data_IF_638504294836
#
_entry.id   IF_638504294836
#
_cell.length_a   1.000
_cell.length_b   1.000
_cell.length_c   1.000
_cell.angle_alpha   90.00
_cell.angle_beta   90.00
_cell.angle_gamma   90.00
#
_symmetry.space_group_name_H-M   'P 1'
#
loop_
_entity.id
_entity.type
_entity.pdbx_description
1 polymer ?
#
# COMPACT_ATOMS: atom_id res chain seq x y z
N UNK A 1 -60.80 -4.51 22.27
CA UNK A 1 -61.26 -5.58 22.67
C UNK A 1 -60.41 -6.63 21.75
N UNK A 2 -59.04 -7.08 21.54
CA UNK A 2 -58.20 -7.48 23.02
C UNK A 2 -56.89 -7.34 22.75
N UNK A 3 -55.81 -6.95 23.93
CA UNK A 3 -54.73 -7.10 24.14
C UNK A 3 -53.83 -8.26 23.90
N UNK A 4 -52.87 -7.90 23.30
CA UNK A 4 -52.62 -9.58 23.76
C UNK A 4 -50.64 -8.78 24.10
N UNK A 5 -50.36 -9.16 25.39
CA UNK A 5 -48.89 -8.84 26.55
C UNK A 5 -47.89 -9.89 25.59
N UNK A 6 -46.58 -8.86 25.51
CA UNK A 6 -45.20 -9.21 25.15
C UNK A 6 -44.61 -9.85 26.52
N UNK A 7 -44.43 -11.01 26.91
CA UNK A 7 -43.47 -11.49 27.96
C UNK A 7 -42.06 -11.42 27.51
N UNK A 8 -41.57 -10.80 28.91
CA UNK A 8 -40.02 -10.62 28.82
C UNK A 8 -38.88 -11.94 29.17
N UNK A 9 -38.00 -12.11 28.50
CA UNK A 9 -37.18 -12.97 28.72
C UNK A 9 -36.08 -12.34 29.58
N UNK A 10 -35.27 -13.05 30.38
CA UNK A 10 -34.42 -12.45 31.66
C UNK A 10 -32.83 -12.66 30.61
N UNK A 11 -32.28 -11.35 31.33
CA UNK A 11 -30.72 -11.85 30.80
C UNK A 11 -30.04 -12.36 31.66
N UNK A 12 -29.25 -13.84 31.17
CA UNK A 12 -28.60 -14.43 32.08
C UNK A 12 -26.57 -13.57 32.06
N UNK A 13 -26.49 -13.25 33.19
CA UNK A 13 -25.02 -12.38 33.54
C UNK A 13 -24.15 -13.79 33.04
N UNK A 14 -23.22 -13.38 32.55
CA UNK A 14 -21.80 -13.83 32.83
C UNK A 14 -20.92 -13.74 34.04
N UNK A 15 -21.18 -14.55 34.77
CA UNK A 15 -20.17 -15.37 36.03
C UNK A 15 -20.49 -16.44 36.39
N UNK A 16 -19.79 -17.23 36.43
CA UNK A 16 -19.37 -18.71 36.83
C UNK A 16 -19.04 -19.81 36.47
N UNK A 17 -18.03 -20.53 36.55
CA UNK A 17 -17.88 -21.84 36.66
C UNK A 17 -16.17 -21.72 36.75
N UNK A 18 -15.65 -21.87 37.56
CA UNK A 18 -14.46 -22.78 38.41
C UNK A 18 -14.92 -23.74 38.96
N UNK A 19 -14.09 -24.56 39.03
CA UNK A 19 -14.23 -26.10 39.47
C UNK A 19 -13.15 -26.99 39.11
N UNK A 20 -12.51 -27.30 39.34
CA UNK A 20 -11.03 -28.52 39.82
C UNK A 20 -11.41 -29.95 39.78
N UNK A 21 -10.75 -30.35 38.98
CA UNK A 21 -10.00 -31.46 39.59
C UNK A 21 -8.74 -32.55 39.19
N UNK A 22 -7.86 -32.34 40.16
CA UNK A 22 -6.72 -33.28 39.56
C UNK A 22 -6.63 -34.84 39.78
N UNK A 23 -5.87 -35.49 38.66
CA UNK A 23 -5.51 -36.83 39.78
C UNK A 23 -4.41 -37.17 38.61
N UNK A 24 -3.24 -37.75 39.60
CA UNK A 24 -1.84 -38.31 39.66
C UNK A 24 -1.46 -39.62 38.66
N UNK A 25 -0.57 -39.61 38.03
CA UNK A 25 0.02 -40.94 38.19
C UNK A 25 1.02 -41.36 36.67
N UNK A 26 2.10 -42.25 36.57
CA UNK A 26 3.48 -41.97 36.71
C UNK A 26 4.37 -42.13 35.49
N UNK A 27 5.33 -41.50 35.91
CA UNK A 27 6.56 -41.16 34.78
C UNK A 27 7.13 -42.54 34.17
N UNK A 28 7.54 -42.53 32.85
CA UNK A 28 8.30 -43.53 32.25
C UNK A 28 9.39 -42.29 31.64
N UNK A 29 10.74 -42.46 32.56
CA UNK A 29 11.74 -41.95 31.79
C UNK A 29 12.13 -42.71 30.91
N UNK A 30 12.41 -41.83 29.29
CA UNK A 30 13.51 -42.52 28.33
C UNK A 30 14.46 -40.94 28.04
N UNK A 31 15.95 -41.59 28.32
CA UNK A 31 17.08 -40.72 28.18
C UNK A 31 17.12 -40.27 26.60
N UNK A 32 16.84 -39.03 25.61
CA UNK A 32 17.12 -38.95 24.75
C UNK A 32 17.86 -37.57 24.42
N UNK A 33 19.09 -37.49 24.15
CA UNK A 33 19.86 -37.05 23.93
C UNK A 33 19.22 -35.28 23.10
N UNK A 34 18.76 -34.06 23.94
CA UNK A 34 18.31 -32.88 23.74
C UNK A 34 19.35 -32.16 22.95
N UNK A 35 19.07 -31.88 21.57
CA UNK A 35 20.14 -30.85 20.21
C UNK A 35 19.40 -29.65 20.93
N UNK A 36 20.18 -28.52 21.15
CA UNK A 36 19.81 -27.47 22.08
C UNK A 36 18.96 -26.47 20.53
N UNK A 37 17.72 -26.76 20.28
CA UNK A 37 16.64 -25.56 19.69
C UNK A 37 17.36 -24.21 20.46
N UNK A 38 17.83 -23.58 19.37
CA UNK A 38 18.02 -21.88 19.66
C UNK A 38 16.14 -21.39 18.90
N UNK A 39 16.00 -21.47 20.18
CA UNK A 39 14.63 -20.57 19.93
C UNK A 39 15.25 -19.05 20.35
N UNK A 40 14.79 -18.82 18.96
CA UNK A 40 15.02 -17.18 19.18
C UNK A 40 13.48 -16.35 19.63
N UNK A 41 14.01 -16.03 21.56
CA UNK A 41 13.06 -15.23 21.61
C UNK A 41 12.24 -14.52 21.11
N UNK A 42 11.11 -14.58 20.60
CA UNK A 42 10.38 -13.41 20.17
C UNK A 42 10.22 -12.56 21.31
N UNK A 43 10.69 -11.05 20.61
CA UNK A 43 10.86 -10.16 21.90
C UNK A 43 9.42 -9.85 21.49
N UNK A 44 8.50 -10.06 22.73
CA UNK A 44 7.40 -9.85 23.02
C UNK A 44 7.47 -8.31 23.79
N UNK A 45 7.61 -7.54 22.88
CA UNK A 45 7.48 -5.92 23.17
C UNK A 45 6.42 -6.02 22.36
N UNK A 46 5.22 -5.33 23.39
CA UNK A 46 3.70 -4.68 22.81
C UNK A 46 4.08 -3.78 21.81
N UNK A 47 3.54 -3.81 20.36
CA UNK A 47 2.87 -2.71 19.97
C UNK A 47 3.48 -1.22 20.19
N UNK A 48 3.30 -1.08 21.67
CA UNK A 48 3.27 0.39 22.01
C UNK A 48 4.69 0.88 22.11
N UNK A 49 5.90 -0.10 22.28
CA UNK A 49 6.77 0.04 22.70
C UNK A 49 8.19 0.42 21.67
N UNK A 50 7.56 0.37 20.19
CA UNK A 50 8.81 0.49 19.40
C UNK A 50 8.89 2.33 19.17
N UNK A 51 9.96 2.59 19.32
CA UNK A 51 10.53 4.12 19.39
C UNK A 51 10.42 4.69 17.79
N UNK A 52 11.17 5.82 17.45
CA UNK A 52 11.06 6.38 16.00
C UNK A 52 12.21 5.43 15.70
N UNK A 53 12.65 5.99 14.02
CA UNK A 53 13.67 5.51 13.52
C UNK A 53 15.28 6.12 13.90
N UNK A 54 16.07 4.95 14.08
CA UNK A 54 17.50 5.59 14.45
C UNK A 54 17.90 6.54 13.91
N UNK A 55 18.92 7.46 14.14
CA UNK A 55 19.07 8.65 12.99
C UNK A 55 20.61 7.67 12.38
N UNK A 56 20.68 6.92 12.37
CA UNK A 56 21.58 6.75 11.68
C UNK A 56 21.02 5.53 10.46
N UNK A 57 19.80 5.37 10.36
CA UNK A 57 19.17 4.90 8.85
C UNK A 57 18.52 6.34 8.11
N UNK A 58 18.53 7.52 8.47
CA UNK A 58 18.29 8.27 7.65
C UNK A 58 19.05 9.58 7.47
N UNK A 59 19.30 10.51 6.66
CA UNK A 59 19.43 11.54 5.73
C UNK A 59 19.48 12.59 7.08
N UNK A 60 20.70 13.35 7.19
CA UNK A 60 20.85 14.36 7.61
C UNK A 60 19.29 15.70 7.44
N UNK A 61 18.30 16.11 8.30
CA UNK A 61 17.78 16.55 7.79
C UNK A 61 16.07 16.73 8.04
N UNK A 62 15.81 15.01 7.86
CA UNK A 62 15.27 14.22 8.51
C UNK A 62 15.08 13.62 9.43
N UNK A 63 13.81 13.70 10.24
CA UNK A 63 13.35 13.36 11.49
C UNK A 63 12.20 12.61 11.54
N UNK A 64 12.28 11.34 12.77
CA UNK A 64 11.30 10.46 12.67
C UNK A 64 10.36 10.32 13.63
N UNK A 65 9.21 10.71 14.37
CA UNK A 65 8.37 10.45 15.00
C UNK A 65 7.19 10.20 15.31
N UNK A 66 6.19 10.13 16.65
CA UNK A 66 5.06 9.74 16.37
C UNK A 66 4.14 10.66 16.20
N UNK A 67 2.66 10.64 15.79
CA UNK A 67 1.81 11.68 16.25
C UNK A 67 0.36 10.55 16.54
N UNK A 68 0.39 10.78 17.72
CA UNK A 68 -0.77 9.94 18.26
C UNK A 68 -2.29 10.71 17.76
N UNK A 69 -3.66 9.58 18.58
CA UNK A 69 -4.77 9.93 18.33
C UNK A 69 -5.33 10.00 17.07
N UNK A 70 -4.58 9.98 15.69
CA UNK A 70 -5.03 9.77 14.57
C UNK A 70 -6.02 9.22 14.09
N UNK A 71 -7.40 8.78 13.88
CA UNK A 71 -8.34 8.39 13.44
C UNK A 71 -8.13 6.69 14.92
N UNK A 72 -7.90 6.70 15.81
CA UNK A 72 -7.47 5.14 16.62
C UNK A 72 -6.25 5.06 15.88
N UNK A 73 -5.14 5.84 15.58
CA UNK A 73 -4.13 5.11 15.31
C UNK A 73 -2.69 6.38 15.92
N UNK A 74 -1.67 5.48 16.47
CA UNK A 74 -0.13 6.26 16.54
C UNK A 74 0.25 5.95 15.39
N UNK A 75 0.85 7.16 14.78
CA UNK A 75 1.05 7.61 13.34
C UNK A 75 2.53 7.41 13.32
N UNK A 76 3.63 6.92 12.67
CA UNK A 76 4.60 6.94 12.72
C UNK A 76 4.93 7.72 11.48
N UNK A 77 5.61 9.01 11.33
CA UNK A 77 5.84 10.49 10.18
C UNK A 77 7.48 10.53 10.31
N UNK A 78 8.26 9.97 9.06
CA UNK A 78 9.24 11.30 8.58
C UNK A 78 9.07 12.81 8.15
N UNK A 79 9.94 13.63 8.55
CA UNK A 79 9.64 14.94 8.72
C UNK A 79 11.08 15.38 7.87
N UNK A 80 10.98 16.43 7.02
CA UNK A 80 11.86 17.14 6.63
C UNK A 80 11.66 18.43 6.30
N UNK A 81 12.00 20.00 6.65
CA UNK A 81 11.68 21.31 6.76
C UNK A 81 11.36 22.03 7.90
N UNK A 82 10.98 21.17 9.06
CA UNK A 82 9.71 21.40 10.21
C UNK A 82 10.53 22.39 11.00
N UNK A 83 11.91 22.71 11.16
CA UNK A 83 12.81 23.59 11.28
C UNK A 83 12.49 24.97 11.43
N UNK A 84 11.47 25.34 10.11
CA UNK A 84 10.80 26.43 9.86
C UNK A 84 9.29 26.68 9.92
N UNK A 85 8.93 27.06 10.75
CA UNK A 85 7.33 27.40 10.93
C UNK A 85 6.82 28.35 9.47
N UNK A 86 5.25 28.17 9.09
CA UNK A 86 4.89 28.59 8.02
C UNK A 86 5.10 28.21 6.66
N UNK A 87 5.68 27.50 6.81
CA UNK A 87 6.19 26.66 5.56
C UNK A 87 4.79 25.32 4.63
N UNK A 88 4.33 25.63 3.70
CA UNK A 88 3.46 24.99 3.03
C UNK A 88 3.72 24.01 3.34
N UNK A 89 2.82 22.78 3.63
CA UNK A 89 3.04 21.14 4.01
C UNK A 89 2.75 20.32 2.64
N UNK A 90 3.68 19.55 2.21
CA UNK A 90 3.36 18.50 1.33
C UNK A 90 3.12 17.18 1.99
N UNK A 91 2.16 16.22 1.56
CA UNK A 91 1.74 14.86 2.25
C UNK A 91 2.37 13.98 1.00
N UNK A 92 2.86 13.23 1.63
CA UNK A 92 3.94 11.93 0.77
C UNK A 92 3.26 10.82 1.05
N UNK A 93 2.45 10.20 0.41
CA UNK A 93 1.77 8.63 0.72
C UNK A 93 2.39 7.55 -0.41
N UNK A 94 2.93 6.75 0.33
CA UNK A 94 3.90 5.49 -0.07
C UNK A 94 2.91 4.46 -0.53
N UNK A 95 3.17 2.90 -1.23
CA UNK A 95 2.02 1.86 -1.63
C UNK A 95 3.19 0.86 -0.80
N UNK A 96 3.00 -0.51 -1.24
CA UNK A 96 3.48 -1.80 -1.20
C UNK A 96 4.47 -2.68 -2.26
N UNK A 97 5.01 -3.16 -1.44
CA UNK A 97 5.58 -3.34 -0.11
C UNK A 97 6.64 -2.08 0.56
N UNK A 98 6.08 -1.28 0.61
CA UNK A 98 7.20 0.13 0.60
C UNK A 98 6.62 0.93 2.67
N UNK A 99 7.25 1.84 2.40
CA UNK A 99 7.33 2.33 3.84
C UNK A 99 7.30 4.25 3.86
N UNK A 100 6.94 4.51 4.56
CA UNK A 100 7.42 6.44 4.65
C UNK A 100 9.28 6.61 4.19
N UNK A 101 9.86 5.50 4.53
CA UNK A 101 11.33 5.47 4.47
C UNK A 101 11.42 5.36 2.74
N UNK A 102 10.35 5.39 1.73
CA UNK A 102 10.19 5.64 0.68
C UNK A 102 10.88 6.69 -0.24
N UNK A 103 10.57 7.30 0.79
CA UNK A 103 10.49 9.43 0.30
C UNK A 103 11.79 9.78 0.78
N UNK A 104 12.72 9.06 1.11
CA UNK A 104 14.31 9.74 1.93
C UNK A 104 14.83 10.38 0.99
N UNK A 105 14.87 10.00 -0.47
CA UNK A 105 15.86 10.80 -1.27
C UNK A 105 14.79 12.28 -1.77
N UNK A 106 13.47 11.85 -1.84
CA UNK A 106 12.98 13.71 -2.26
C UNK A 106 12.59 14.04 -1.46
N UNK A 107 12.81 13.77 -0.12
CA UNK A 107 11.96 14.62 1.18
C UNK A 107 13.45 15.85 1.21
N UNK A 108 13.96 15.76 1.21
CA UNK A 108 15.28 16.77 1.33
C UNK A 108 15.16 18.30 0.38
N UNK A 109 15.33 17.70 -0.95
CA UNK A 109 15.37 18.77 -2.02
C UNK A 109 13.87 19.72 -1.96
N UNK A 110 12.79 18.86 -1.87
CA UNK A 110 11.54 19.51 -1.10
C UNK A 110 11.41 20.43 -0.36
N UNK A 111 12.06 19.99 0.99
CA UNK A 111 12.19 20.73 1.87
C UNK A 111 13.13 22.02 1.64
N UNK A 112 14.45 22.09 1.13
CA UNK A 112 14.91 22.72 0.59
C UNK A 112 14.47 24.45 -0.24
N UNK A 113 13.71 23.82 -1.13
CA UNK A 113 12.61 24.07 -1.28
C UNK A 113 11.99 25.20 -0.93
N UNK A 114 11.80 25.01 0.47
CA UNK A 114 10.28 25.45 1.41
C UNK A 114 9.51 25.17 1.71
N UNK A 115 9.08 23.74 1.59
CA UNK A 115 8.34 23.13 2.01
C UNK A 115 8.25 22.37 3.44
N UNK A 116 7.36 21.81 4.26
CA UNK A 116 7.21 21.04 5.31
C UNK A 116 6.70 19.71 4.62
N UNK A 117 7.48 18.48 4.26
CA UNK A 117 7.33 17.64 3.79
C UNK A 117 7.32 16.72 5.20
N UNK A 118 5.55 15.45 5.14
CA UNK A 118 5.52 15.09 5.99
C UNK A 118 5.03 13.55 4.69
N UNK A 119 5.63 12.45 5.69
CA UNK A 119 6.10 11.28 4.99
C UNK A 119 5.44 10.53 6.37
N UNK A 120 4.26 10.03 6.29
CA UNK A 120 3.41 8.77 7.14
C UNK A 120 3.83 7.32 6.57
N UNK A 121 3.64 6.57 7.72
CA UNK A 121 3.59 5.12 7.36
C UNK A 121 2.66 5.00 7.45
N UNK A 122 1.75 4.86 6.06
CA UNK A 122 -0.21 4.73 6.46
C UNK A 122 -0.31 3.51 7.33
N UNK A 123 -1.91 3.20 7.71
CA UNK A 123 -2.31 2.47 8.30
C UNK A 123 -1.76 0.69 7.38
N UNK A 124 -1.25 0.03 8.43
CA UNK A 124 -0.89 -1.27 7.89
C UNK A 124 0.17 -1.38 7.87
N UNK A 125 1.09 -0.38 8.25
CA UNK A 125 2.85 -0.31 7.62
C UNK A 125 3.58 0.01 8.72
N UNK A 126 4.69 -0.03 8.97
CA UNK A 126 6.04 0.16 9.52
C UNK A 126 5.85 0.31 10.69
N UNK A 127 5.86 1.16 11.52
CA UNK A 127 5.90 1.90 12.65
C UNK A 127 4.54 2.61 13.56
N UNK A 128 3.59 2.63 12.69
CA UNK A 128 2.17 2.98 12.72
C UNK A 128 1.33 1.76 13.03
N UNK A 129 0.86 2.06 14.45
CA UNK A 129 -0.27 1.67 15.23
C UNK A 129 -1.54 1.69 15.24
N UNK A 130 -1.64 0.54 16.15
CA UNK A 130 -3.78 1.26 16.60
C UNK A 130 -4.44 0.47 15.43
N UNK A 131 -4.24 -0.62 14.70
CA UNK A 131 -4.48 -1.34 13.75
C UNK A 131 -4.55 -3.01 14.29
N UNK A 132 -5.62 -3.86 13.42
CA UNK A 132 -5.22 -5.54 13.79
C UNK A 132 -4.30 -5.91 12.59
N UNK A 133 -3.81 -6.74 12.79
CA UNK A 133 -2.38 -7.34 11.91
C UNK A 133 -3.46 -8.92 11.84
N UNK A 134 -4.21 -9.63 12.16
CA UNK A 134 -4.77 -10.74 12.35
C UNK A 134 -5.96 -10.81 10.86
N UNK A 135 -5.40 -11.86 10.04
CA UNK A 135 -6.17 -12.15 8.52
C UNK A 135 -7.50 -11.79 9.08
N UNK A 136 -8.24 -12.27 10.06
CA UNK A 136 -9.66 -12.41 10.04
C UNK A 136 -9.81 -11.16 10.92
N UNK A 137 -9.19 -10.11 10.94
CA UNK A 137 -9.87 -8.76 11.37
C UNK A 137 -10.85 -8.05 10.87
N UNK A 138 -11.23 -7.23 11.34
CA UNK A 138 -12.61 -6.10 10.41
C UNK A 138 -11.55 -5.61 9.85
N UNK A 139 -11.95 -5.42 8.15
CA UNK A 139 -11.38 -4.75 7.15
C UNK A 139 -11.77 -3.51 7.05
N UNK A 140 -13.21 -3.16 7.49
CA UNK A 140 -13.60 -1.66 7.72
C UNK A 140 -13.15 -0.73 7.91
N UNK A 141 -11.92 -0.49 8.66
CA UNK A 141 -10.77 0.13 8.75
C UNK A 141 -10.01 0.74 7.75
N UNK A 142 -9.81 -0.43 6.80
CA UNK A 142 -8.53 -0.20 5.70
C UNK A 142 -9.62 0.09 4.44
N UNK A 143 -10.85 0.43 4.66
CA UNK A 143 -11.57 0.91 3.05
C UNK A 143 -10.97 2.40 3.00
N UNK A 144 -10.43 2.17 1.38
CA UNK A 144 -10.12 3.87 0.98
C UNK A 144 -10.49 5.39 1.68
N UNK A 145 -11.67 4.82 2.23
CA UNK A 145 -12.03 6.48 2.35
C UNK A 145 -11.82 6.64 4.00
N UNK A 146 -11.54 5.52 4.97
CA UNK A 146 -11.57 5.79 5.91
C UNK A 146 -9.65 6.03 6.10
N UNK A 147 -8.85 5.51 5.22
CA UNK A 147 -7.27 6.13 4.99
C UNK A 147 -7.51 7.60 4.43
N UNK A 148 -7.84 7.99 3.93
CA UNK A 148 -8.29 9.32 3.38
C UNK A 148 -8.85 10.00 5.11
N UNK A 149 -9.59 9.79 5.67
CA UNK A 149 -9.84 10.05 6.88
C UNK A 149 -8.36 10.01 7.87
N UNK A 150 -7.48 8.93 7.97
CA UNK A 150 -5.81 9.29 8.55
C UNK A 150 -5.51 10.04 8.07
N UNK A 151 -5.22 11.09 6.63
CA UNK A 151 -4.81 11.60 6.33
C UNK A 151 -4.80 13.42 6.16
N UNK A 152 -6.66 13.04 6.25
CA UNK A 152 -7.31 14.45 7.23
C UNK A 152 -6.52 14.44 8.36
N UNK A 153 -6.91 13.41 9.66
CA UNK A 153 -6.61 13.56 10.49
C UNK A 153 -4.95 14.03 10.94
N UNK A 154 -4.63 13.51 10.31
CA UNK A 154 -2.65 14.03 10.27
C UNK A 154 -2.69 15.18 9.66
N UNK A 155 -3.31 16.05 8.77
CA UNK A 155 -2.98 17.03 8.30
C UNK A 155 -3.33 18.31 9.44
N UNK A 156 -4.27 18.10 9.87
CA UNK A 156 -4.96 18.67 11.06
C UNK A 156 -4.21 18.35 12.32
N UNK A 157 -3.97 17.67 12.83
CA UNK A 157 -3.08 17.10 13.78
C UNK A 157 -1.52 17.87 13.59
N UNK A 158 -1.21 18.49 12.04
CA UNK A 158 -0.29 18.95 12.26
C UNK A 158 -0.51 20.74 12.29
N UNK A 159 -1.63 21.25 12.51
CA UNK A 159 -2.14 22.55 12.87
C UNK A 159 -2.29 23.11 11.10
N UNK A 160 -2.08 22.22 9.69
CA UNK A 160 -2.88 23.03 8.83
C UNK A 160 -3.98 22.85 8.18
N UNK A 161 -4.34 23.80 8.03
CA UNK A 161 -6.08 24.00 7.45
C UNK A 161 -5.48 23.41 5.38
N UNK A 162 -4.78 23.32 4.70
CA UNK A 162 -4.50 23.03 3.94
C UNK A 162 -3.25 21.95 3.13
N UNK A 163 -2.75 21.16 2.26
CA UNK A 163 -1.65 21.23 1.92
C UNK A 163 -1.36 21.80 0.66
N UNK A 164 -0.33 22.09 0.61
CA UNK A 164 0.02 22.40 -0.95
C UNK A 164 -0.39 21.59 -2.28
N UNK A 165 0.47 20.53 -1.94
CA UNK A 165 -0.13 18.96 -2.41
C UNK A 165 0.00 18.04 -1.52
N UNK A 166 -1.06 16.44 -1.97
CA UNK A 166 -0.95 15.28 -1.63
C UNK A 166 0.05 14.51 -2.89
N UNK A 167 1.32 13.63 -2.68
CA UNK A 167 1.54 12.93 -3.35
C UNK A 167 1.40 11.69 -2.87
N UNK A 168 1.19 10.44 -3.76
CA UNK A 168 0.91 9.14 -3.62
C UNK A 168 1.49 8.39 -4.62
N UNK A 169 2.26 7.54 -4.16
CA UNK A 169 3.14 5.79 -5.00
C UNK A 169 2.51 5.06 -4.88
N UNK A 170 2.44 4.36 -6.25
CA UNK A 170 1.41 2.71 -5.86
C UNK A 170 0.19 2.71 -5.32
N UNK A 171 -0.02 1.70 -4.23
CA UNK A 171 -1.32 2.05 -3.06
C UNK A 171 -1.46 3.36 -2.89
N UNK A 172 -0.53 4.46 -2.38
CA UNK A 172 -0.68 5.62 -2.18
C UNK A 172 -0.97 6.62 -3.42
N UNK A 173 -1.22 6.39 -4.47
CA UNK A 173 -1.50 6.97 -5.78
C UNK A 173 -2.93 7.14 -5.73
N UNK A 174 -3.57 6.56 -5.73
CA UNK A 174 -5.35 5.97 -5.70
C UNK A 174 -5.96 6.68 -4.13
N UNK A 175 -5.17 6.79 -3.11
CA UNK A 175 -5.80 7.25 -2.34
C UNK A 175 -5.25 8.69 -1.91
N UNK A 176 -4.69 9.60 -2.71
CA UNK A 176 -3.95 11.03 -2.92
C UNK A 176 -4.90 11.27 -3.69
N UNK A 177 -5.47 10.49 -4.87
CA UNK A 177 -6.62 10.77 -5.65
C UNK A 177 -7.75 10.47 -5.37
N UNK A 178 -8.38 9.97 -3.99
CA UNK A 178 -9.55 10.38 -3.54
C UNK A 178 -9.17 11.26 -2.32
N UNK A 179 -8.34 11.36 -1.55
CA UNK A 179 -8.41 13.16 -0.90
C UNK A 179 -8.62 14.21 -1.47
N UNK A 180 -7.60 14.45 -2.99
CA UNK A 180 -8.21 15.52 -3.93
C UNK A 180 -9.80 15.45 -4.53
N UNK A 181 -9.80 13.67 -4.75
CA UNK A 181 -11.60 14.13 -4.84
C UNK A 181 -12.79 14.65 -3.96
N UNK A 182 -12.17 13.94 -2.59
CA UNK A 182 -13.11 14.09 -1.90
C UNK A 182 -13.35 16.01 -0.36
N UNK A 183 -12.17 15.89 -0.67
CA UNK A 183 -11.50 17.32 0.11
C UNK A 183 -10.95 18.01 -0.54
N UNK A 184 -11.22 19.02 -1.31
CA UNK A 184 -10.58 19.93 -2.83
C UNK A 184 -10.09 20.83 -1.99
N UNK A 185 -10.88 21.31 -0.88
CA UNK A 185 -10.62 22.32 0.27
C UNK A 185 -9.15 22.01 0.73
N UNK A 186 -8.92 20.71 1.03
CA UNK A 186 -7.90 20.71 1.73
C UNK A 186 -6.57 20.33 1.01
N UNK A 187 -6.64 19.43 0.36
CA UNK A 187 -5.57 19.05 -0.71
C UNK A 187 -5.79 19.69 -2.00
N UNK A 188 -4.95 20.68 -2.14
CA UNK A 188 -4.99 21.67 -3.30
C UNK A 188 -4.31 21.60 -4.30
N UNK A 189 -3.77 20.53 -4.41
CA UNK A 189 -2.77 19.75 -6.02
C UNK A 189 -2.83 18.43 -5.46
N UNK A 190 -2.60 17.52 -6.33
CA UNK A 190 -1.91 15.96 -6.89
C UNK A 190 -1.09 15.60 -7.56
N UNK A 191 -0.28 15.03 -6.83
CA UNK A 191 0.58 14.07 -7.64
C UNK A 191 0.46 12.85 -7.49
N UNK A 192 0.18 11.92 -8.41
CA UNK A 192 -0.07 11.00 -8.57
C UNK A 192 1.28 10.58 -9.13
N UNK A 193 1.46 8.55 -8.94
CA UNK A 193 3.13 7.68 -9.04
C UNK A 193 2.57 6.48 -8.99
N UNK A 194 3.23 6.12 -10.61
CA UNK A 194 3.04 4.85 -10.85
C UNK A 194 1.72 3.76 -10.75
N UNK A 195 0.63 4.55 -10.32
CA UNK A 195 -0.71 3.85 -10.65
C UNK A 195 -1.39 5.21 -11.16
N UNK A 196 -2.17 4.75 -12.06
CA UNK A 196 -2.93 6.16 -12.86
C UNK A 196 -4.04 6.15 -12.41
N UNK A 197 -5.12 7.08 -11.97
CA UNK A 197 -6.26 7.17 -11.33
C UNK A 197 -7.57 7.04 -12.62
N UNK A 198 -7.97 5.91 -12.56
CA UNK A 198 -8.95 5.80 -13.70
C UNK A 198 -10.41 6.57 -13.22
N UNK A 199 -10.60 7.50 -12.73
CA UNK A 199 -11.74 8.26 -12.08
C UNK A 199 -12.70 7.50 -10.89
N UNK A 200 -13.18 8.47 -11.07
CA UNK A 200 -14.55 8.09 -9.64
C UNK A 200 -15.25 7.50 -10.44
N UNK A 201 -16.55 5.89 -9.25
CA UNK A 201 -17.63 5.40 -10.41
C UNK A 201 -18.54 6.36 -11.33
N UNK A 202 -19.00 6.02 -11.96
CA UNK A 202 -19.93 6.51 -13.25
C UNK A 202 -21.54 6.71 -12.67
N UNK A 203 -21.87 7.55 -12.97
CA UNK A 203 -23.31 7.94 -13.03
C UNK A 203 -24.66 7.14 -14.31
N UNK A 204 -25.23 6.59 -13.81
CA UNK A 204 -26.13 6.42 -13.18
C UNK A 204 -25.88 4.90 -12.65
N UNK A 205 -25.89 4.37 -11.50
CA UNK A 205 -25.69 3.48 -10.52
C UNK A 205 -26.86 2.74 -9.98
N UNK A 206 -27.47 1.69 -9.97
CA UNK A 206 -28.15 0.56 -9.34
C UNK A 206 -29.73 1.66 -9.00
N UNK A 207 -30.50 1.76 -10.39
CA UNK A 207 -31.47 2.98 -10.64
C UNK A 207 -32.38 1.95 -11.44
N UNK A 208 -33.60 2.31 -11.68
CA UNK A 208 -34.79 1.66 -12.54
C UNK A 208 -33.97 1.64 -13.85
N UNK A 209 -33.73 3.30 -14.29
CA UNK A 209 -33.28 3.30 -15.16
C UNK A 209 -31.63 2.81 -16.08
N UNK A 210 -31.28 2.30 -14.75
CA UNK A 210 -29.48 1.34 -15.01
C UNK A 210 -29.65 0.06 -14.34
N UNK A 211 -30.42 -0.63 -14.55
CA UNK A 211 -31.11 -1.68 -13.25
C UNK A 211 -28.85 -2.39 -13.25
N UNK A 212 -28.44 -2.88 -12.86
CA UNK A 212 -27.44 -3.48 -12.10
C UNK A 212 -27.15 -4.83 -13.32
N UNK A 213 -26.93 -4.40 -14.47
CA UNK A 213 -26.76 -5.70 -15.73
C UNK A 213 -26.22 -6.83 -14.66
N UNK A 214 -27.36 -8.44 -14.88
CA UNK A 214 -26.97 -9.13 -14.17
C UNK A 214 -25.85 -9.83 -14.98
N UNK A 215 -24.79 -10.00 -14.12
CA UNK A 215 -23.42 -10.78 -14.60
C UNK A 215 -24.00 -11.79 -15.37
N UNK A 216 -23.81 -11.92 -16.37
CA UNK A 216 -24.04 -13.35 -17.48
C UNK A 216 -23.56 -14.27 -16.83
N UNK A 217 -24.28 -14.97 -15.79
CA UNK A 217 -24.01 -15.69 -14.79
C UNK A 217 -23.49 -17.44 -16.53
N UNK A 218 -22.97 -17.07 -17.67
CA UNK A 218 -22.63 -17.81 -18.67
C UNK A 218 -20.94 -17.57 -18.75
N UNK A 219 -20.54 -17.07 -18.99
CA UNK A 219 -18.65 -16.72 -19.25
C UNK A 219 -18.04 -16.61 -17.82
N UNK A 220 -17.02 -17.46 -18.14
CA UNK A 220 -15.58 -17.04 -17.02
C UNK A 220 -15.45 -16.09 -16.85
N UNK A 221 -15.31 -15.69 -15.67
CA UNK A 221 -14.77 -14.14 -15.12
C UNK A 221 -13.19 -14.88 -15.73
N UNK A 222 -12.54 -13.19 -15.55
CA UNK A 222 -11.02 -13.06 -16.09
C UNK A 222 -9.87 -13.94 -15.18
N UNK A 223 -10.70 -14.04 -14.13
CA UNK A 223 -9.67 -15.14 -13.21
C UNK A 223 -9.59 -16.37 -13.53
N UNK A 224 -10.97 -17.00 -13.87
CA UNK A 224 -11.21 -18.07 -14.41
C UNK A 224 -10.68 -18.25 -15.96
N UNK A 225 -10.83 -17.22 -16.65
CA UNK A 225 -9.88 -17.05 -17.89
C UNK A 225 -8.56 -17.37 -17.32
N UNK A 226 -7.59 -16.51 -17.01
CA UNK A 226 -6.52 -16.91 -16.57
C UNK A 226 -5.87 -18.48 -15.91
N UNK A 227 -7.11 -18.70 -14.92
CA UNK A 227 -6.82 -20.17 -14.33
C UNK A 227 -6.40 -21.47 -15.57
N UNK A 228 -7.48 -20.79 -16.94
CA UNK A 228 -7.33 -22.01 -17.92
C UNK A 228 -6.48 -21.77 -19.20
N UNK A 229 -5.80 -20.80 -19.18
CA UNK A 229 -4.60 -20.38 -19.61
C UNK A 229 -3.92 -21.61 -20.06
N UNK A 230 -3.27 -22.30 -21.31
CA UNK A 230 -2.72 -22.86 -21.38
C UNK A 230 -1.25 -22.90 -20.57
N UNK A 231 -0.57 -21.92 -20.33
CA UNK A 231 0.20 -22.03 -18.73
C UNK A 231 -1.22 -21.19 -17.75
N UNK A 232 -1.48 -21.77 -16.89
CA UNK A 232 -2.29 -21.28 -15.87
C UNK A 232 -1.96 -20.16 -15.21
N UNK A 233 -2.79 -18.84 -14.55
CA UNK A 233 -2.04 -17.89 -14.52
C UNK A 233 -3.14 -17.13 -13.15
N UNK A 234 -3.14 -16.50 -12.48
CA UNK A 234 -3.47 -15.87 -11.61
C UNK A 234 -3.17 -14.30 -11.20
N UNK A 235 -4.39 -13.51 -10.98
CA UNK A 235 -3.76 -11.73 -10.31
C UNK A 235 -3.39 -12.24 -9.44
N UNK A 236 -2.31 -11.05 -8.84
CA UNK A 236 -1.47 -10.53 -7.41
C UNK A 236 -2.54 -10.22 -6.75
N UNK A 237 -3.63 -9.65 -7.25
CA UNK A 237 -4.11 -8.56 -6.08
C UNK A 237 -5.35 -10.03 -5.64
N UNK A 238 -5.66 -10.62 -6.59
CA UNK A 238 -6.47 -12.36 -6.23
C UNK A 238 -5.01 -13.16 -5.14
N UNK A 239 -4.02 -13.23 -5.30
CA UNK A 239 -3.50 -13.92 -4.37
C UNK A 239 -3.05 -13.31 -2.90
N UNK A 240 -2.87 -11.61 -3.03
CA UNK A 240 -3.04 -11.28 -2.07
C UNK A 240 -3.98 -11.27 -1.17
N UNK A 241 -5.30 -11.49 -1.56
CA UNK A 241 -5.87 -11.66 -0.72
C UNK A 241 -6.82 -12.94 -0.19
N UNK A 242 -5.65 -14.12 -0.42
CA UNK A 242 -5.76 -15.46 0.23
C UNK A 242 -4.94 -15.15 1.80
N UNK A 243 -5.33 -16.58 2.43
CA UNK A 243 -4.74 -16.35 3.76
C UNK A 243 -3.44 -16.31 3.83
N UNK A 244 -2.78 -17.64 2.93
CA UNK A 244 -1.50 -18.21 2.50
C UNK A 244 -0.59 -16.93 2.40
N UNK A 245 -1.05 -15.74 1.78
CA UNK A 245 -0.05 -14.81 1.06
C UNK A 245 0.82 -14.00 2.18
N UNK A 246 0.43 -13.63 3.43
CA UNK A 246 0.79 -13.05 4.32
C UNK A 246 2.41 -14.12 4.09
N UNK A 247 2.35 -15.28 4.94
CA UNK A 247 2.97 -15.99 5.32
C UNK A 247 3.96 -16.51 4.51
N UNK A 248 3.51 -16.74 3.53
CA UNK A 248 4.29 -16.85 1.70
C UNK A 248 5.66 -16.29 1.63
N UNK A 249 4.93 -14.53 1.85
CA UNK A 249 6.18 -13.47 1.92
C UNK A 249 7.28 -12.95 2.97
N UNK A 250 6.57 -13.27 4.28
CA UNK A 250 7.28 -13.01 5.47
C UNK A 250 7.93 -14.05 5.72
N UNK A 251 7.45 -15.34 5.71
CA UNK A 251 8.67 -16.82 6.01
C UNK A 251 9.37 -17.43 4.44
N UNK A 252 9.18 -16.28 3.59
CA UNK A 252 9.95 -17.26 2.38
C UNK A 252 11.11 -17.64 2.56
N UNK A 253 11.21 -18.96 1.86
CA UNK A 253 12.25 -19.79 1.64
C UNK A 253 13.88 -19.13 1.44
N UNK A 254 13.97 -18.23 0.83
CA UNK A 254 15.21 -17.18 0.45
C UNK A 254 15.51 -16.03 1.46
N UNK A 255 14.70 -16.43 2.52
CA UNK A 255 14.47 -14.99 3.31
C UNK A 255 14.13 -13.69 3.52
N UNK A 256 13.40 -13.05 4.16
CA UNK A 256 12.62 -12.05 4.44
C UNK A 256 13.61 -10.81 3.40
N UNK A 257 14.81 -11.08 3.29
CA UNK A 257 15.48 -9.74 2.57
C UNK A 257 15.68 -9.93 1.57
N UNK A 258 16.08 -11.51 0.57
CA UNK A 258 16.18 -11.98 -0.50
C UNK A 258 15.08 -11.70 -0.84
N UNK A 259 13.88 -12.01 -0.15
CA UNK A 259 12.38 -11.37 -0.84
C UNK A 259 12.17 -9.81 -1.15
N UNK A 260 12.57 -9.07 -0.20
CA UNK A 260 12.07 -7.76 -0.77
C UNK A 260 13.35 -7.60 -1.67
N UNK A 261 14.54 -8.18 -2.09
CA UNK A 261 15.49 -7.53 -2.89
C UNK A 261 15.12 -8.34 -4.61
N UNK A 262 14.72 -9.29 -4.38
CA UNK A 262 14.42 -9.95 -5.68
C UNK A 262 12.28 -8.86 -6.19
N UNK A 263 11.71 -8.58 -5.16
CA UNK A 263 10.70 -8.39 -5.12
C UNK A 263 10.81 -6.71 -6.25
N UNK A 264 11.57 -5.87 -5.25
CA UNK A 264 12.29 -4.96 -5.54
C UNK A 264 12.74 -4.71 -6.97
N UNK A 265 13.55 -5.66 -7.49
CA UNK A 265 14.62 -6.11 -8.49
C UNK A 265 13.66 -5.88 -10.06
N UNK A 266 12.56 -7.07 -9.52
CA UNK A 266 11.84 -7.49 -10.17
C UNK A 266 10.44 -6.66 -11.32
N UNK A 267 10.41 -5.21 -9.90
CA UNK A 267 9.63 -4.20 -10.53
C UNK A 267 10.28 -2.76 -11.01
N UNK A 268 11.74 -3.17 -10.55
CA UNK A 268 12.78 -1.86 -11.02
C UNK A 268 12.89 -2.05 -12.45
N UNK A 269 13.86 -0.86 -13.25
CA UNK A 269 14.38 -0.88 -14.50
C UNK A 269 15.71 -2.09 -14.36
N UNK A 270 16.54 -2.05 -13.53
CA UNK A 270 17.10 -3.17 -13.49
C UNK A 270 16.99 -4.46 -14.08
N UNK A 271 15.49 -4.71 -14.24
CA UNK A 271 15.46 -5.82 -14.64
C UNK A 271 14.48 -5.47 -16.13
N UNK A 272 15.83 -6.28 -17.17
CA UNK A 272 15.55 -6.13 -18.53
C UNK A 272 14.46 -6.56 -19.47
N UNK A 273 13.20 -7.19 -17.95
CA UNK A 273 12.01 -8.07 -18.42
C UNK A 273 10.71 -6.42 -18.67
N UNK A 274 11.42 -5.66 -18.35
CA UNK A 274 10.09 -4.44 -17.44
C UNK A 274 10.33 -3.71 -18.52
N UNK A 275 9.11 -4.18 -19.80
CA UNK A 275 9.55 -3.43 -21.25
C UNK A 275 7.76 -3.33 -21.16
N UNK A 276 7.25 -2.07 -20.30
CA UNK A 276 5.62 -1.75 -20.40
C UNK A 276 5.16 -1.13 -21.62
N UNK A 277 4.18 -1.65 -22.36
CA UNK A 277 3.69 -1.15 -23.43
C UNK A 277 2.06 -1.28 -23.27
N UNK A 278 0.93 -0.49 -23.83
CA UNK A 278 -0.68 -0.40 -24.18
C UNK A 278 -0.78 -1.57 -24.42
N UNK A 279 -1.76 -2.57 -23.31
CA UNK A 279 -2.01 -3.87 -23.58
C UNK A 279 -3.80 -3.29 -24.38
N UNK A 280 -4.09 -4.18 -25.24
CA UNK A 280 -4.96 -4.08 -26.47
C UNK A 280 -6.48 -4.00 -25.85
N UNK A 281 -6.45 -4.88 -24.36
CA UNK A 281 -7.98 -5.07 -23.35
C UNK A 281 -7.71 -5.53 -22.31
N UNK A 282 -8.62 -5.66 -21.83
CA UNK A 282 -8.75 -6.74 -20.70
C UNK A 282 -9.28 -7.73 -21.21
N UNK A 283 -8.73 -8.65 -21.39
CA UNK A 283 -8.37 -10.03 -21.86
C UNK A 283 -7.74 -10.97 -20.76
N UNK A 284 -7.52 -12.68 -20.75
CA UNK A 284 -6.88 -13.46 -20.08
C UNK A 284 -5.09 -13.14 -20.84
N UNK A 285 -5.28 -13.65 -22.15
CA UNK A 285 -4.56 -13.19 -22.82
C UNK A 285 -3.62 -12.02 -23.12
N UNK A 286 -4.42 -10.85 -22.90
CA UNK A 286 -3.51 -9.22 -22.83
C UNK A 286 -2.79 -9.67 -21.31
N UNK A 287 -3.41 -10.08 -20.28
CA UNK A 287 -3.32 -9.65 -19.40
C UNK A 287 -1.76 -10.59 -19.15
N UNK A 288 -1.94 -11.76 -19.75
CA UNK A 288 -1.24 -12.62 -19.41
C UNK A 288 0.74 -12.46 -20.09
N UNK A 289 0.38 -11.16 -20.73
CA UNK A 289 1.60 -10.61 -21.01
C UNK A 289 2.32 -9.89 -20.27
N UNK A 290 1.90 -9.48 -18.83
CA UNK A 290 2.52 -8.67 -17.67
C UNK A 290 3.28 -9.53 -17.38
N UNK A 291 4.23 -9.18 -16.73
CA UNK A 291 5.18 -9.90 -15.87
C UNK A 291 4.52 -10.62 -14.73
N UNK A 292 4.99 -11.98 -14.28
CA UNK A 292 4.87 -12.74 -13.30
C UNK A 292 4.31 -12.19 -12.21
N UNK A 293 5.07 -11.20 -11.52
CA UNK A 293 4.98 -9.89 -10.40
C UNK A 293 2.92 -9.91 -10.35
N UNK A 294 2.70 -9.26 -11.44
CA UNK A 294 1.55 -9.24 -11.90
C UNK A 294 0.61 -10.50 -12.12
N UNK A 295 1.09 -10.93 -13.13
CA UNK A 295 0.29 -12.23 -13.65
C UNK A 295 0.93 -13.38 -13.42
N UNK A 296 0.84 -14.27 -11.34
CA UNK A 296 1.28 -14.86 -11.48
C UNK A 296 1.23 -16.63 -11.87
N UNK A 297 2.01 -17.11 -11.71
CA UNK A 297 1.90 -18.68 -12.40
C UNK A 297 0.99 -19.45 -11.10
N UNK A 298 -0.48 -20.08 -11.62
CA UNK A 298 -0.83 -20.45 -10.66
C UNK A 298 -1.20 -21.23 -9.15
N UNK A 299 0.28 -21.67 -9.75
CA UNK A 299 0.79 -22.63 -8.30
C UNK A 299 1.86 -22.15 -7.58
N UNK A 300 1.91 -21.13 -8.00
CA UNK A 300 3.51 -20.14 -7.35
C UNK A 300 3.04 -19.32 -6.15
N UNK A 301 3.47 -18.98 -5.20
CA UNK A 301 3.24 -17.62 -4.53
C UNK A 301 4.22 -16.66 -4.47
N UNK A 302 4.18 -15.61 -4.55
CA UNK A 302 5.19 -14.47 -4.55
C UNK A 302 6.62 -14.76 -3.98
N UNK A 303 6.89 -15.28 -2.73
CA UNK A 303 8.13 -15.28 -2.70
C UNK A 303 8.58 -16.59 -4.04
N UNK A 304 8.16 -17.50 -4.52
CA UNK A 304 8.47 -18.22 -5.53
C UNK A 304 8.38 -17.77 -7.04
N UNK A 305 7.47 -16.90 -6.96
CA UNK A 305 7.82 -15.90 -8.06
C UNK A 305 8.42 -14.72 -8.32
N UNK A 306 9.25 -13.98 -7.01
CA UNK A 306 10.18 -13.08 -7.46
C UNK A 306 11.61 -13.88 -7.27
N UNK A 307 11.65 -14.81 -6.63
CA UNK A 307 12.82 -15.82 -6.65
C UNK A 307 13.75 -16.32 -8.09
N UNK A 308 12.57 -16.41 -9.15
CA UNK A 308 13.30 -16.88 -10.27
C UNK A 308 14.07 -15.96 -11.30
N UNK A 309 13.69 -14.41 -10.59
CA UNK A 309 14.40 -13.17 -11.00
C UNK A 309 15.27 -12.77 -9.99
N UNK A 310 15.53 -13.01 -9.22
CA UNK A 310 16.50 -12.73 -7.98
C UNK A 310 18.00 -12.25 -8.69
N UNK A 311 18.52 -11.01 -8.29
CA UNK A 311 19.48 -10.21 -9.00
C UNK A 311 20.51 -11.06 -8.82
N UNK A 312 21.39 -11.56 -9.26
CA UNK A 312 22.68 -12.05 -9.46
C UNK A 312 23.85 -10.87 -8.59
N UNK A 313 24.92 -10.94 -8.12
CA UNK A 313 25.99 -10.79 -7.14
C UNK A 313 26.65 -9.46 -8.13
N UNK A 314 26.74 -9.22 -9.43
CA UNK A 314 27.16 -8.10 -10.50
C UNK A 314 26.10 -7.47 -10.18
N UNK A 315 24.65 -7.57 -10.39
CA UNK A 315 22.96 -6.88 -10.88
C UNK A 315 23.27 -6.52 -9.26
N UNK A 316 23.58 -6.82 -8.03
CA UNK A 316 23.57 -6.52 -6.87
C UNK A 316 24.31 -5.38 -6.17
N UNK A 317 25.56 -5.10 -6.69
CA UNK A 317 26.44 -4.52 -6.70
C UNK A 317 26.51 -3.65 -7.68
N UNK A 318 25.88 -3.35 -8.57
CA UNK A 318 25.75 -2.34 -9.99
C UNK A 318 24.72 -1.48 -9.16
N UNK A 319 23.34 -1.99 -8.62
CA UNK A 319 22.05 -1.63 -7.87
C UNK A 319 22.46 -0.13 -7.00
N UNK A 320 22.44 0.78 -7.44
CA UNK A 320 22.64 1.90 -6.56
C UNK A 320 21.57 2.56 -5.88
N UNK A 321 20.68 2.46 -5.68
CA UNK A 321 19.22 2.99 -5.35
C UNK A 321 18.39 2.35 -4.66
N UNK A 322 19.10 1.07 -4.41
CA UNK A 322 18.48 -0.18 -2.81
C UNK A 322 19.56 -1.01 -2.37
N UNK A 323 20.69 0.26 -2.08
CA UNK A 323 22.27 -0.92 -1.15
C UNK A 323 21.35 -1.43 -0.17
N UNK A 324 22.21 -2.36 0.23
CA UNK A 324 22.13 -3.00 1.04
C UNK A 324 21.86 -2.71 3.08
N UNK A 325 22.37 -1.72 2.88
CA UNK A 325 21.82 -0.58 4.47
C UNK A 325 20.36 -0.19 4.13
N UNK A 326 20.12 0.32 3.05
CA UNK A 326 18.09 0.63 2.84
C UNK A 326 17.81 -0.41 2.61
N UNK A 327 18.02 -1.50 2.32
CA UNK A 327 17.28 -2.71 2.20
C UNK A 327 17.00 -3.03 3.62
N UNK A 328 18.02 -3.21 4.33
CA UNK A 328 17.69 -3.67 5.77
C UNK A 328 16.80 -3.27 6.50
N UNK A 329 16.98 -2.06 6.51
CA UNK A 329 15.71 -0.92 6.91
C UNK A 329 14.31 -1.78 6.59
N UNK A 330 13.98 -2.18 5.31
CA UNK A 330 12.43 -2.93 4.37
C UNK A 330 12.75 -4.11 5.41
N UNK A 331 13.85 -4.90 5.40
CA UNK A 331 13.79 -6.43 6.50
C UNK A 331 13.51 -6.08 7.65
N UNK A 332 14.31 -5.39 8.10
CA UNK A 332 13.77 -4.93 9.65
C UNK A 332 12.24 -4.80 10.11
N UNK A 333 11.61 -4.04 9.23
CA UNK A 333 10.44 -3.19 9.58
C UNK A 333 9.37 -4.55 9.23
N UNK A 334 9.26 -5.20 8.04
CA UNK A 334 8.39 -6.72 7.48
C UNK A 334 9.14 -7.41 7.92
N UNK A 335 10.38 -7.73 8.81
CA UNK A 335 10.05 -8.71 9.54
C UNK A 335 9.51 -8.52 11.30
N UNK A 336 9.45 -7.76 11.47
CA UNK A 336 8.54 -7.32 12.58
C UNK A 336 7.08 -6.96 12.62
N UNK A 337 6.64 -6.88 11.11
CA UNK A 337 5.57 -6.45 11.12
C UNK A 337 4.25 -7.62 10.22
N UNK A 338 5.25 -8.46 9.57
CA UNK A 338 4.68 -9.16 8.27
C UNK A 338 4.19 -8.00 7.28
N UNK A 339 3.54 -9.03 6.61
CA UNK A 339 3.11 -8.08 5.24
C UNK A 339 1.26 -8.10 5.12
N UNK A 340 0.81 -8.28 6.53
CA UNK A 340 -0.54 -8.48 6.10
C UNK A 340 -1.64 -6.92 6.85
N UNK A 341 -0.79 -6.42 7.14
CA UNK A 341 -1.26 -5.19 7.08
C UNK A 341 -1.38 -4.13 5.62
N UNK A 342 -1.03 -4.19 5.36
CA UNK A 342 0.03 -4.05 3.41
C UNK A 342 -2.01 -4.84 3.01
N UNK A 343 -1.61 -6.48 2.77
CA UNK A 343 -2.72 -6.88 2.73
C UNK A 343 -3.68 -6.98 3.02
N UNK A 344 -4.38 -6.16 4.14
CA UNK A 344 -5.91 -5.94 4.46
C UNK A 344 -6.12 -4.53 3.19
N UNK A 345 -5.04 -4.07 2.81
CA UNK A 345 -5.69 -3.11 1.96
C UNK A 345 -5.90 -3.49 0.24
N UNK A 346 -5.76 -4.66 0.24
CA UNK A 346 -6.13 -5.38 -1.08
C UNK A 346 -7.39 -5.87 -1.14
N UNK A 347 -7.36 -6.90 0.26
CA UNK A 347 -9.07 -7.40 0.65
C UNK A 347 -9.95 -6.02 1.03
N UNK A 348 -9.90 -5.11 1.64
CA UNK A 348 -10.71 -4.05 1.92
C UNK A 348 -11.45 -3.45 0.49
N UNK A 349 -11.16 -3.99 -0.47
CA UNK A 349 -11.01 -2.86 -2.12
C UNK A 349 -12.11 -3.21 -2.04
N UNK A 350 -13.04 -4.08 -2.31
CA UNK A 350 -14.80 -4.15 -2.20
C UNK A 350 -15.59 -3.79 -1.03
N UNK A 351 -15.20 -3.57 -0.09
CA UNK A 351 -16.00 -3.20 0.97
C UNK A 351 -16.33 -1.75 1.07
N UNK A 352 -15.72 -0.70 0.47
CA UNK A 352 -15.81 0.50 0.17
C UNK A 352 -16.53 0.80 -0.58
N UNK A 353 -16.85 0.11 -1.70
CA UNK A 353 -17.17 0.75 -2.97
C UNK A 353 -18.65 1.28 -3.21
N UNK A 354 -19.23 1.00 -2.06
CA UNK A 354 -20.90 1.39 -1.96
C UNK A 354 -20.57 3.14 -1.24
N UNK A 355 -19.52 3.17 -0.69
CA UNK A 355 -19.26 5.34 -0.03
C UNK A 355 -18.63 5.56 -1.27
N UNK A 356 -18.33 4.73 -2.21
CA UNK A 356 -17.47 5.58 -3.26
C UNK A 356 -18.52 5.94 -4.41
N UNK A 357 -19.35 5.87 -3.92
CA UNK A 357 -20.84 5.72 -5.42
C UNK A 357 -21.24 7.14 -4.92
N UNK A 358 -21.34 7.44 -3.59
CA UNK A 358 -21.51 9.43 -3.51
C UNK A 358 -20.58 10.09 -3.91
N UNK A 359 -19.75 9.86 -4.63
CA UNK A 359 -18.63 10.62 -5.93
C UNK A 359 -18.52 10.31 -6.83
N UNK A 360 -20.07 9.73 -7.16
CA UNK A 360 -19.52 9.47 -9.06
C UNK A 360 -20.00 10.52 -9.75
N UNK A 361 -18.79 10.72 -10.74
CA UNK A 361 -19.35 11.43 -11.50
C UNK A 361 -18.13 12.79 -11.56
N UNK A 362 -17.51 12.61 -10.46
CA UNK A 362 -16.72 13.63 -9.25
C UNK A 362 -15.46 13.53 -10.18
N UNK A 363 -14.80 14.94 -10.55
CA UNK A 363 -13.52 14.99 -11.39
C UNK A 363 -12.63 15.29 -10.04
N UNK A 364 -11.30 15.15 -10.07
CA UNK A 364 -9.96 15.78 -9.82
C UNK A 364 -10.19 17.50 -10.76
N UNK A 365 -10.61 18.45 -10.26
CA UNK A 365 -10.64 19.58 -10.68
C UNK A 365 -9.29 20.57 -10.33
N UNK A 366 -8.51 20.15 -9.20
CA UNK A 366 -7.06 20.61 -8.94
C UNK A 366 -5.99 20.13 -9.88
N UNK A 367 -4.82 21.72 -9.91
CA UNK A 367 -3.68 21.40 -10.42
C UNK A 367 -3.39 19.59 -10.64
N UNK A 368 -2.86 18.65 -10.68
CA UNK A 368 -2.88 17.69 -10.99
C UNK A 368 -1.87 16.81 -11.85
N UNK A 369 -0.61 15.96 -11.44
CA UNK A 369 0.55 15.50 -12.45
C UNK A 369 0.68 13.91 -12.29
N UNK A 370 1.44 13.32 -13.23
CA UNK A 370 1.23 12.36 -13.09
C UNK A 370 2.89 11.81 -14.01
N UNK A 371 3.43 10.62 -12.51
CA UNK A 371 5.19 10.62 -12.80
C UNK A 371 4.98 9.01 -12.21
N UNK A 372 5.19 8.56 -13.59
CA UNK A 372 5.86 7.08 -13.34
C UNK A 372 7.49 6.67 -14.14
N UNK A 373 7.90 5.79 -13.89
CA UNK A 373 9.19 4.74 -14.67
C UNK A 373 8.66 4.97 -16.26
N UNK A 374 9.34 4.89 -16.75
CA UNK A 374 9.47 4.35 -17.89
C UNK A 374 9.34 2.96 -18.38
N UNK A 375 9.85 2.31 -17.00
CA UNK A 375 9.80 0.85 -17.10
C UNK A 375 8.63 0.42 -16.04
N UNK A 376 8.08 0.90 -15.65
CA UNK A 376 6.91 0.64 -14.60
C UNK A 376 5.69 0.01 -15.60
N UNK A 377 5.37 -0.84 -15.09
CA UNK A 377 4.04 -1.97 -15.87
C UNK A 377 2.94 -1.39 -14.69
N UNK A 378 2.93 -0.41 -13.68
CA UNK A 378 2.05 -0.31 -13.04
C UNK A 378 1.13 0.60 -13.32
N UNK A 379 1.57 1.61 -14.94
CA UNK A 379 0.96 2.89 -16.04
C UNK A 379 -0.02 1.87 -16.65
N UNK A 380 0.40 0.49 -16.84
CA UNK A 380 -0.70 -0.01 -18.14
C UNK A 380 -1.68 -1.55 -17.60
N UNK A 381 -1.22 -1.38 -16.15
CA UNK A 381 -1.88 -3.18 -15.39
C UNK A 381 -3.69 -2.49 -15.52
N UNK A 382 -3.90 -1.36 -15.60
CA UNK A 382 -5.55 -1.39 -15.66
C UNK A 382 -5.63 -0.74 -17.24
N UNK A 383 -5.80 -1.57 -17.92
CA UNK A 383 -6.40 -1.02 -19.09
C UNK A 383 -7.46 0.40 -19.60
N UNK A 384 -6.69 1.19 -19.74
CA UNK A 384 -7.35 2.73 -20.07
C UNK A 384 -7.57 3.71 -18.97
N UNK A 385 -6.94 3.36 -17.98
CA UNK A 385 -6.59 4.21 -16.69
C UNK A 385 -6.02 4.87 -16.82
N UNK A 386 -4.51 5.08 -17.25
CA UNK A 386 -3.96 6.31 -17.70
C UNK A 386 -4.78 7.43 -18.74
N UNK A 387 -5.15 6.54 -19.87
CA UNK A 387 -6.19 7.90 -20.71
C UNK A 387 -7.12 8.26 -20.04
N UNK A 388 -8.01 7.83 -19.05
CA UNK A 388 -9.04 7.85 -18.46
C UNK A 388 -8.71 9.28 -17.64
N UNK A 389 -7.39 9.33 -17.13
CA UNK A 389 -7.04 9.83 -16.13
C UNK A 389 -6.94 11.13 -16.68
N UNK A 390 -6.21 10.68 -18.14
CA UNK A 390 -5.79 12.45 -18.72
C UNK A 390 -6.28 12.93 -19.11
N UNK A 391 -7.72 12.29 -19.94
CA UNK A 391 -9.37 12.29 -20.62
C UNK A 391 -10.36 13.31 -19.69
N UNK A 392 -10.53 12.45 -18.63
CA UNK A 392 -11.64 13.05 -18.17
C UNK A 392 -11.84 12.95 -15.85
N UNK A 393 -10.84 12.31 -15.70
CA UNK A 393 -10.83 12.27 -14.11
C UNK A 393 -9.97 13.34 -13.42
N UNK A 394 -8.93 13.93 -14.39
CA UNK A 394 -8.81 15.03 -14.10
C UNK A 394 -8.85 16.31 -14.84
N UNK A 395 -9.10 17.07 -14.34
CA UNK A 395 -10.26 18.38 -15.65
C UNK A 395 -8.62 19.26 -15.54
N UNK A 396 -7.56 19.20 -14.62
CA UNK A 396 -6.59 20.23 -14.63
C UNK A 396 -4.92 19.08 -14.86
N UNK A 397 -5.12 18.36 -15.67
CA UNK A 397 -3.66 17.29 -16.06
C UNK A 397 -2.42 18.13 -16.23
N UNK A 398 -1.83 18.67 -15.85
CA UNK A 398 -0.48 19.63 -16.04
C UNK A 398 0.66 18.92 -16.47
N UNK A 399 0.88 18.06 -16.82
CA UNK A 399 1.55 17.14 -17.26
C UNK A 399 1.76 15.51 -16.86
N UNK A 400 2.30 14.90 -17.75
CA UNK A 400 2.39 13.24 -17.53
C UNK A 400 3.52 12.72 -17.60
N UNK A 401 4.54 12.40 -17.30
CA UNK A 401 5.79 12.15 -17.13
C UNK A 401 6.28 10.34 -16.72
N UNK A 402 7.04 10.09 -17.75
CA UNK A 402 7.82 8.56 -18.05
C UNK A 402 8.81 8.82 -17.64
N UNK A 403 9.90 8.66 -16.65
CA UNK A 403 11.20 9.05 -16.41
C UNK A 403 12.02 7.66 -17.01
N UNK A 404 12.64 8.08 -17.63
CA UNK A 404 13.76 6.84 -18.02
C UNK A 404 14.58 6.50 -17.63
N UNK A 405 15.18 4.91 -17.53
CA UNK A 405 15.67 4.57 -15.84
C UNK A 405 15.04 4.15 -14.74
N UNK A 406 14.31 4.30 -14.40
CA UNK A 406 13.01 4.36 -13.61
C UNK A 406 12.20 2.97 -14.21
N UNK A 407 11.97 2.16 -13.19
CA UNK A 407 10.63 1.11 -12.81
C UNK A 407 9.59 1.53 -12.12
N UNK A 408 9.27 1.20 -11.44
CA UNK A 408 7.87 1.07 -10.30
C UNK A 408 8.20 1.99 -8.97
N UNK A 409 9.75 2.17 -8.76
CA UNK A 409 10.21 2.32 -7.96
C UNK A 409 10.66 4.25 -7.78
N UNK A 410 10.21 4.76 -8.83
CA UNK A 410 10.82 6.03 -9.55
C UNK A 410 10.92 6.99 -8.35
N UNK A 411 10.39 7.23 -6.94
CA UNK A 411 11.27 8.08 -6.65
C UNK A 411 12.24 7.70 -5.45
N UNK A 412 12.68 6.09 -5.42
CA UNK A 412 13.94 5.61 -4.97
C UNK A 412 15.22 5.36 -6.78
N UNK A 413 14.66 5.00 -7.71
CA UNK A 413 15.00 4.63 -8.94
C UNK A 413 15.46 6.02 -9.50
N UNK A 414 15.17 7.37 -9.37
CA UNK A 414 15.61 8.53 -10.09
C UNK A 414 15.17 9.83 -9.08
N UNK A 415 15.41 9.30 -7.88
CA UNK A 415 14.77 10.60 -6.35
C UNK A 415 15.45 11.93 -7.25
N UNK A 416 16.23 12.09 -7.89
CA UNK A 416 16.80 13.22 -8.11
C UNK A 416 15.72 13.76 -9.10
N UNK A 417 15.43 13.36 -10.39
CA UNK A 417 14.59 13.68 -11.32
C UNK A 417 13.05 13.96 -10.97
N UNK A 418 13.10 12.65 -9.76
CA UNK A 418 11.74 12.65 -9.40
C UNK A 418 11.31 13.79 -8.74
N UNK A 419 12.49 14.82 -7.82
CA UNK A 419 12.38 15.96 -7.12
C UNK A 419 12.13 16.81 -8.11
N UNK A 420 12.67 16.84 -9.14
CA UNK A 420 12.89 18.19 -9.60
C UNK A 420 11.63 17.94 -10.91
N UNK A 421 11.13 17.31 -10.96
CA UNK A 421 9.43 16.99 -11.77
C UNK A 421 8.63 17.39 -10.71
N UNK A 422 8.82 17.02 -9.56
CA UNK A 422 7.98 17.19 -8.29
C UNK A 422 7.72 19.06 -8.04
N UNK A 423 9.14 19.57 -8.01
CA UNK A 423 9.52 20.80 -8.11
C UNK A 423 8.83 21.75 -9.21
N UNK A 424 8.78 21.29 -10.11
CA UNK A 424 8.32 22.12 -11.47
C UNK A 424 7.12 22.03 -11.29
N UNK A 425 6.10 20.86 -11.05
CA UNK A 425 4.71 21.02 -10.68
C UNK A 425 4.34 21.84 -9.62
N UNK A 426 5.19 21.47 -8.82
CA UNK A 426 4.56 22.88 -7.47
C UNK A 426 4.81 23.90 -7.65
N UNK A 427 5.92 24.52 -8.70
CA UNK A 427 5.67 26.00 -9.05
C UNK A 427 5.26 26.61 -9.84
N UNK A 428 3.93 25.58 -10.26
CA UNK A 428 2.85 25.78 -11.21
C UNK A 428 1.88 26.25 -10.19
N UNK A 429 1.79 26.14 -8.75
CA UNK A 429 0.86 26.10 -7.69
C UNK A 429 0.95 27.63 -7.44
N UNK A 430 1.90 28.55 -7.63
CA UNK A 430 2.05 29.75 -7.30
C UNK A 430 1.55 30.97 -7.63
#
# INVERSE_FOLDING_TARGET
MTSAKFNSMPQLSRRQLIGSMALLGPAALISGTAIPNLAMAANNSTPDDIGPYPSSWLPEGIRSRFVDDINGLRVHVLEAGYETSNRPALLLLHGFPELSYSWRKVMLPLAEAGYHVIAPDIRGYGRTTGWNGEYDADLYEFRRLNIVRDALGLVSAFGYESVAAVIGHDFGSPVAAWCAVTRPDVFRAVAMMSAPFGGTPTLPFDTANSPRQPQANSAPNIYEQLAALLRPRKHYQRYYNTREANENMWQAEQGISNFIRAYYHHKSADWDGNKPYRLAGRTAEEWAKMPTYYIMDLAKGMAETVAEVMPNAAEVAANKWLPDQDLAVYAEEYGRTSFQGGLHHYRSGGIGAPEMQLYAGRTIDQPSVFISGASDWGSYQSPGSLERMQESACTDMRAVHMVTGAGHWVQQEQGAETSRLLLAFLSTLA
#
